data_IF_063356308753
#
_entry.id   IF_063356308753
#
_cell.length_a   1.000
_cell.length_b   1.000
_cell.length_c   1.000
_cell.angle_alpha   90.00
_cell.angle_beta   90.00
_cell.angle_gamma   90.00
#
_symmetry.space_group_name_H-M   'P 1'
#
loop_
_entity.id
_entity.type
_entity.pdbx_description
1 polymer ?
#
# COMPACT_ATOMS: atom_id res chain seq x y z
N UNK A 1 -19.15 19.72 -33.79
CA UNK A 1 -18.02 19.79 -33.89
C UNK A 1 -17.58 21.25 -32.82
N UNK A 2 -17.74 21.01 -31.88
CA UNK A 2 -17.20 21.78 -30.79
C UNK A 2 -16.16 21.75 -29.71
N UNK A 3 -15.23 22.22 -30.21
CA UNK A 3 -14.00 22.68 -29.15
C UNK A 3 -14.16 23.16 -28.26
N UNK A 4 -13.82 22.28 -26.78
CA UNK A 4 -13.96 22.36 -25.77
C UNK A 4 -12.82 23.32 -25.30
N UNK A 5 -13.13 24.47 -25.13
CA UNK A 5 -11.90 25.41 -25.09
C UNK A 5 -10.88 24.67 -23.53
N UNK A 6 -10.02 25.08 -24.33
CA UNK A 6 -8.59 24.84 -22.91
C UNK A 6 -9.00 25.39 -21.34
N UNK A 7 -9.70 25.25 -20.24
CA UNK A 7 -9.52 26.53 -19.37
C UNK A 7 -8.09 25.49 -18.50
N UNK A 8 -6.96 26.09 -18.98
CA UNK A 8 -6.23 26.19 -17.89
C UNK A 8 -5.52 27.84 -17.94
N UNK A 9 -6.12 28.58 -17.28
CA UNK A 9 -5.17 29.69 -17.29
C UNK A 9 -4.34 29.67 -15.73
N UNK A 10 -3.27 30.12 -15.86
CA UNK A 10 -1.96 30.47 -14.74
C UNK A 10 -3.02 31.35 -13.93
N UNK A 11 -3.00 30.19 -12.87
CA UNK A 11 -4.39 30.93 -11.59
C UNK A 11 -5.26 30.02 -10.85
N UNK A 12 -5.79 28.90 -11.64
CA UNK A 12 -6.44 28.28 -10.25
C UNK A 12 -5.84 28.25 -9.00
N UNK A 13 -6.45 28.79 -8.22
CA UNK A 13 -6.35 29.30 -6.82
C UNK A 13 -6.37 27.76 -6.03
N UNK A 14 -5.60 27.12 -5.58
CA UNK A 14 -5.72 25.74 -5.16
C UNK A 14 -7.00 25.72 -3.87
N UNK A 15 -7.10 24.29 -4.39
CA UNK A 15 -8.54 24.23 -3.55
C UNK A 15 -8.16 24.23 -2.54
N UNK A 16 -9.15 24.56 -1.13
CA UNK A 16 -8.50 24.60 0.11
C UNK A 16 -8.73 22.72 0.83
N UNK A 17 -8.89 22.11 0.23
CA UNK A 17 -8.39 20.68 0.55
C UNK A 17 -7.33 19.64 -0.06
N UNK A 18 -6.89 20.43 -1.05
CA UNK A 18 -5.61 20.36 -1.74
C UNK A 18 -4.74 21.14 -0.60
N UNK A 19 -4.65 21.83 -0.05
CA UNK A 19 -4.29 22.71 1.07
C UNK A 19 -3.66 22.26 1.91
N UNK A 20 -5.24 22.10 2.82
CA UNK A 20 -5.03 21.05 4.30
C UNK A 20 -4.61 19.80 3.92
N UNK A 21 -4.58 18.98 2.35
CA UNK A 21 -3.64 17.52 2.47
C UNK A 21 -2.25 17.43 2.70
N UNK A 22 -1.49 18.89 2.04
CA UNK A 22 -0.62 19.46 1.79
C UNK A 22 0.32 20.04 3.41
N UNK A 23 -0.39 20.87 4.17
CA UNK A 23 -0.24 20.85 5.33
C UNK A 23 -0.18 20.12 6.32
N UNK A 24 -1.45 19.18 6.28
CA UNK A 24 -1.12 18.19 6.96
C UNK A 24 -0.02 16.96 6.95
N UNK A 25 -0.21 16.62 5.97
CA UNK A 25 1.10 15.75 5.48
C UNK A 25 2.45 16.43 5.64
N UNK A 26 2.69 17.47 5.44
CA UNK A 26 3.72 18.50 6.30
C UNK A 26 3.97 18.25 7.95
N UNK A 27 2.95 18.63 8.22
CA UNK A 27 2.87 18.55 9.96
C UNK A 27 3.00 17.01 10.01
N UNK A 28 2.55 16.08 9.49
CA UNK A 28 3.06 14.77 9.78
C UNK A 28 4.64 14.08 9.54
N UNK A 29 5.22 14.67 8.18
CA UNK A 29 6.45 14.59 8.21
C UNK A 29 7.51 15.45 9.00
N UNK A 30 6.65 16.10 9.30
CA UNK A 30 7.50 17.25 10.26
C UNK A 30 7.96 16.32 11.96
N UNK A 31 6.50 15.94 12.67
CA UNK A 31 6.59 15.17 13.82
C UNK A 31 7.38 13.76 13.90
N UNK A 32 7.31 13.00 12.57
CA UNK A 32 7.67 11.60 12.20
C UNK A 32 9.09 11.79 12.20
N UNK A 33 9.49 12.90 11.53
CA UNK A 33 11.19 13.39 11.61
C UNK A 33 11.80 13.70 12.57
N UNK A 34 11.08 14.39 13.54
CA UNK A 34 11.31 14.97 14.92
C UNK A 34 11.78 13.37 15.79
N UNK A 35 10.53 12.95 15.68
CA UNK A 35 10.50 11.47 16.05
C UNK A 35 11.94 10.52 15.86
N UNK A 36 12.30 10.41 14.76
CA UNK A 36 13.26 9.16 13.82
C UNK A 36 14.45 9.98 14.63
N UNK A 37 15.23 11.16 14.32
CA UNK A 37 16.34 11.88 14.47
C UNK A 37 16.38 12.51 15.94
N UNK A 38 15.85 12.10 16.67
CA UNK A 38 15.47 12.41 18.25
C UNK A 38 16.32 14.18 18.55
N UNK A 39 15.64 14.40 17.47
CA UNK A 39 16.51 16.06 17.30
C UNK A 39 15.21 17.19 18.57
N UNK A 40 14.27 16.70 19.45
CA UNK A 40 13.61 17.17 19.97
C UNK A 40 14.00 16.60 21.68
N UNK A 41 13.58 17.16 22.46
CA UNK A 41 13.36 17.08 24.17
C UNK A 41 11.83 16.16 24.59
N UNK A 42 11.09 16.28 23.46
CA UNK A 42 9.66 15.79 23.61
C UNK A 42 9.86 14.29 22.69
N UNK A 43 10.61 13.73 22.46
CA UNK A 43 10.97 12.05 21.70
C UNK A 43 12.16 12.21 22.16
N UNK A 44 12.25 11.42 23.69
CA UNK A 44 13.12 10.87 24.39
C UNK A 44 14.23 9.46 23.74
N UNK A 45 13.10 8.60 22.80
CA UNK A 45 13.00 7.40 22.21
C UNK A 45 13.12 7.94 20.62
N UNK A 46 14.30 7.08 19.67
CA UNK A 46 13.78 7.32 18.27
C UNK A 46 12.80 5.85 18.39
N UNK A 47 12.05 5.87 17.18
CA UNK A 47 10.56 4.78 17.35
C UNK A 47 11.73 3.60 16.79
N UNK A 48 12.93 3.82 16.35
CA UNK A 48 13.38 2.41 15.63
C UNK A 48 13.96 1.74 16.95
N UNK A 49 14.29 2.39 18.11
CA UNK A 49 14.75 1.80 19.14
C UNK A 49 13.40 1.73 20.12
N UNK A 50 12.63 1.44 19.84
CA UNK A 50 11.36 0.76 20.65
C UNK A 50 11.23 -0.63 20.13
N UNK A 51 11.65 -1.55 19.08
CA UNK A 51 11.77 -2.74 18.64
C UNK A 51 13.33 -3.41 19.24
N UNK A 52 13.99 -2.53 19.60
CA UNK A 52 15.11 -3.06 20.20
C UNK A 52 14.87 -3.19 22.28
N UNK A 53 14.08 -2.42 22.29
CA UNK A 53 13.63 -2.68 23.99
C UNK A 53 12.69 -3.38 24.36
N UNK A 54 11.42 -3.84 22.88
CA UNK A 54 10.50 -4.58 23.49
C UNK A 54 10.92 -5.49 22.63
N UNK A 55 12.29 -6.90 22.65
CA UNK A 55 12.25 -7.75 21.60
C UNK A 55 11.14 -8.99 21.67
N UNK A 56 10.28 -8.95 20.43
CA UNK A 56 9.55 -10.34 20.41
C UNK A 56 10.15 -11.24 19.38
N UNK A 57 9.65 -12.27 19.30
CA UNK A 57 10.24 -13.22 17.96
C UNK A 57 10.19 -12.31 16.71
N UNK A 58 8.85 -11.73 16.55
CA UNK A 58 8.62 -11.13 15.39
C UNK A 58 9.17 -9.97 15.07
N UNK A 59 10.21 -9.10 15.90
CA UNK A 59 10.62 -7.75 15.71
C UNK A 59 11.22 -7.40 14.67
N UNK A 60 11.13 -6.53 14.15
CA UNK A 60 11.64 -6.02 12.61
C UNK A 60 13.14 -5.43 12.81
N UNK A 61 14.24 -5.55 12.04
CA UNK A 61 15.18 -5.27 11.69
C UNK A 61 15.64 -3.49 12.06
N UNK A 62 16.42 -3.28 12.32
CA UNK A 62 15.99 -1.88 13.04
C UNK A 62 16.19 -1.02 11.93
N UNK A 63 17.35 -1.44 11.21
CA UNK A 63 17.48 -0.55 9.27
C UNK A 63 16.11 -0.39 8.97
N UNK A 64 15.15 -1.52 8.70
CA UNK A 64 14.09 -1.38 7.51
C UNK A 64 12.96 -0.59 8.22
N UNK A 65 13.06 0.15 8.91
CA UNK A 65 12.49 1.41 9.62
C UNK A 65 12.50 2.62 8.32
N UNK A 66 13.65 2.93 8.42
CA UNK A 66 13.59 4.10 7.89
C UNK A 66 13.15 3.90 6.34
N UNK A 67 13.78 3.10 5.54
CA UNK A 67 13.54 2.68 4.36
C UNK A 67 11.80 2.68 4.35
N UNK A 68 11.60 1.50 4.80
CA UNK A 68 10.17 1.58 4.57
C UNK A 68 9.24 2.29 4.53
N UNK A 69 9.43 3.98 5.64
CA UNK A 69 8.66 4.67 6.19
C UNK A 69 9.37 6.14 5.00
N UNK A 70 10.23 5.54 4.39
CA UNK A 70 11.19 6.96 3.55
C UNK A 70 10.09 6.39 1.87
N UNK A 71 9.78 5.35 1.54
CA UNK A 71 9.28 4.65 0.91
C UNK A 71 7.81 5.42 0.51
N UNK A 72 7.25 4.90 1.42
CA UNK A 72 5.91 5.34 1.67
C UNK A 72 5.87 6.78 2.22
N UNK A 73 6.63 7.71 2.25
CA UNK A 73 6.20 9.18 2.54
C UNK A 73 6.24 9.44 1.03
N UNK A 74 7.52 9.15 0.44
CA UNK A 74 7.59 9.65 -1.17
C UNK A 74 6.11 9.59 -2.32
N UNK A 75 5.94 8.68 -2.37
CA UNK A 75 4.75 7.81 -2.74
C UNK A 75 3.50 8.86 -1.92
N UNK A 76 3.18 8.91 -0.87
CA UNK A 76 2.23 9.86 -0.08
C UNK A 76 2.29 11.01 -0.62
N UNK A 77 3.47 11.73 -1.31
CA UNK A 77 4.33 13.01 -1.73
C UNK A 77 3.38 12.68 -3.02
N UNK A 78 3.65 11.95 -3.57
CA UNK A 78 2.98 11.78 -4.78
C UNK A 78 1.54 12.17 -5.01
N UNK A 79 0.68 11.68 -4.21
CA UNK A 79 -0.49 11.32 -3.98
C UNK A 79 -0.91 13.23 -2.90
N UNK A 80 -0.07 13.68 -2.46
CA UNK A 80 -0.86 15.37 -1.87
C UNK A 80 -0.46 15.94 -2.94
N UNK A 81 0.47 16.33 -3.51
CA UNK A 81 0.59 16.56 -4.76
C UNK A 81 0.12 16.71 -6.07
N UNK A 82 -0.66 15.53 -6.18
CA UNK A 82 -1.53 15.60 -7.32
C UNK A 82 -2.61 16.45 -8.13
N UNK A 83 -2.84 17.76 -7.12
CA UNK A 83 -4.16 18.51 -7.18
C UNK A 83 -3.65 19.51 -8.20
N UNK A 84 -2.35 19.24 -7.57
CA UNK A 84 -1.08 21.07 -8.48
C UNK A 84 -1.57 20.53 -10.39
N UNK A 85 -2.18 19.07 -10.36
CA UNK A 85 -2.15 18.75 -11.87
C UNK A 85 -3.44 18.37 -12.08
N UNK A 86 -4.06 17.74 -11.60
CA UNK A 86 -5.75 17.21 -11.74
C UNK A 86 -6.40 17.66 -11.20
N UNK A 87 -7.83 17.97 -11.23
CA UNK A 87 -9.05 18.38 -11.09
C UNK A 87 -9.74 16.89 -10.83
N UNK A 88 -9.31 16.02 -10.86
CA UNK A 88 -10.29 14.98 -10.21
C UNK A 88 -10.24 14.22 -9.02
N UNK A 89 -11.51 15.18 -8.36
CA UNK A 89 -11.57 14.82 -6.69
C UNK A 89 -12.16 13.47 -6.37
N UNK A 90 -11.80 13.56 -5.26
CA UNK A 90 -12.23 12.18 -4.42
C UNK A 90 -12.57 12.61 -3.04
N UNK A 91 -13.73 12.76 -2.27
CA UNK A 91 -14.21 13.71 -1.64
C UNK A 91 -14.11 12.48 -0.45
N UNK A 92 -14.49 10.67 -0.41
CA UNK A 92 -13.66 10.01 0.59
C UNK A 92 -11.82 10.02 0.73
N UNK A 93 -11.23 10.62 -0.40
CA UNK A 93 -9.97 10.59 -0.24
C UNK A 93 -9.34 11.79 0.36
N UNK A 94 -10.16 13.10 0.33
CA UNK A 94 -9.30 14.16 0.78
C UNK A 94 -9.91 14.11 2.37
N UNK A 95 -10.77 13.33 2.83
CA UNK A 95 -11.18 13.09 4.40
C UNK A 95 -10.45 11.97 5.14
N UNK A 96 -10.28 10.73 4.21
CA UNK A 96 -9.63 9.91 5.11
C UNK A 96 -8.29 10.28 4.83
N UNK A 97 -6.99 10.47 3.72
CA UNK A 97 -5.94 10.85 3.75
C UNK A 97 -5.33 11.97 5.22
N UNK A 98 -5.85 13.24 5.26
CA UNK A 98 -6.08 13.55 6.78
C UNK A 98 -5.72 12.88 7.60
N UNK A 99 -7.06 11.95 7.92
CA UNK A 99 -6.98 10.77 9.04
C UNK A 99 -5.76 9.65 9.37
N UNK A 100 -5.34 9.85 8.02
CA UNK A 100 -3.99 9.22 8.18
C UNK A 100 -2.81 9.25 8.33
N UNK A 101 -2.71 10.61 7.84
CA UNK A 101 -1.52 11.35 8.77
C UNK A 101 -1.91 11.56 10.14
N UNK A 102 -3.00 12.06 10.89
CA UNK A 102 -3.14 12.71 12.17
C UNK A 102 -2.47 11.06 12.95
N UNK A 103 -3.29 9.97 12.39
CA UNK A 103 -3.46 8.62 13.44
C UNK A 103 -1.71 8.24 13.10
N UNK A 104 -1.05 8.67 11.63
CA UNK A 104 0.31 8.04 11.44
C UNK A 104 1.40 9.23 12.67
N UNK A 105 0.78 10.39 12.59
CA UNK A 105 1.69 11.06 13.23
C UNK A 105 1.32 10.65 15.30
N UNK A 106 0.44 10.65 15.39
CA UNK A 106 0.31 9.94 16.89
C UNK A 106 0.76 8.89 17.08
N UNK A 107 0.54 7.92 16.34
CA UNK A 107 1.74 6.42 16.47
C UNK A 107 3.09 7.06 16.67
N UNK A 108 3.88 7.82 16.01
CA UNK A 108 5.01 8.06 16.20
C UNK A 108 5.16 8.50 17.50
N UNK A 109 4.45 9.76 18.17
CA UNK A 109 4.55 10.06 19.21
C UNK A 109 4.21 9.45 20.34
N UNK A 110 3.25 8.14 20.17
CA UNK A 110 2.72 7.22 21.66
C UNK A 110 3.99 6.50 21.56
N UNK A 111 4.80 5.85 20.64
CA UNK A 111 5.19 4.96 20.57
C UNK A 111 6.90 5.22 21.20
N UNK A 112 7.25 6.89 20.66
CA UNK A 112 8.17 7.68 21.34
C UNK A 112 8.35 7.69 22.74
N UNK A 113 7.26 7.46 22.96
CA UNK A 113 7.05 7.52 24.63
C UNK A 113 6.54 6.64 25.49
N UNK A 114 7.32 5.20 24.98
CA UNK A 114 6.88 4.08 25.41
C UNK A 114 5.25 3.51 26.07
N UNK A 115 4.58 4.26 25.13
CA UNK A 115 2.85 4.14 25.18
C UNK A 115 2.67 2.62 24.44
N UNK A 116 3.11 1.83 24.60
CA UNK A 116 3.13 0.38 23.64
C UNK A 116 1.67 0.49 23.52
N UNK A 117 0.72 -0.04 24.90
CA UNK A 117 -0.76 -0.04 23.97
C UNK A 117 -1.21 1.20 23.59
N UNK A 118 -1.13 1.97 24.06
CA UNK A 118 -2.13 3.11 23.13
C UNK A 118 -1.37 3.25 21.84
N UNK A 119 -0.15 2.72 21.60
CA UNK A 119 0.40 2.91 19.97
C UNK A 119 -0.80 1.57 19.12
N UNK A 120 -0.54 0.69 20.09
CA UNK A 120 -1.62 -0.23 19.14
C UNK A 120 -2.73 0.05 18.64
N UNK A 121 -3.30 0.63 19.72
CA UNK A 121 -4.72 1.15 19.40
C UNK A 121 -5.04 2.16 18.29
N UNK A 122 -3.79 2.89 17.99
CA UNK A 122 -3.51 3.94 17.35
C UNK A 122 -3.24 3.26 15.75
N UNK A 123 -2.44 2.47 15.81
CA UNK A 123 -1.90 1.91 14.64
C UNK A 123 -2.99 1.20 14.05
N UNK A 124 -3.92 0.21 14.66
CA UNK A 124 -5.00 -0.44 14.09
C UNK A 124 -6.20 0.54 13.91
N UNK A 125 -6.25 2.13 14.37
CA UNK A 125 -7.35 2.80 14.14
C UNK A 125 -6.47 3.49 12.31
N UNK A 126 -5.04 3.18 12.56
CA UNK A 126 -4.62 3.52 11.11
C UNK A 126 -4.94 2.51 10.01
N UNK A 127 -4.59 1.14 10.26
CA UNK A 127 -5.00 0.14 9.77
C UNK A 127 -6.28 0.47 9.15
N UNK A 128 -7.24 0.48 9.83
CA UNK A 128 -8.59 0.42 9.64
C UNK A 128 -8.99 1.40 8.72
N UNK A 129 -8.31 2.83 8.88
CA UNK A 129 -8.60 3.75 7.72
C UNK A 129 -7.86 3.51 6.44
N UNK A 130 -6.84 3.03 6.45
CA UNK A 130 -6.16 2.63 5.40
C UNK A 130 -6.83 1.51 4.49
N UNK A 131 -7.20 0.21 5.47
CA UNK A 131 -8.41 -0.69 4.86
C UNK A 131 -9.50 -0.05 3.85
N UNK A 132 -10.10 0.83 4.90
CA UNK A 132 -11.24 1.77 4.27
C UNK A 132 -10.87 2.65 2.84
N UNK A 133 -9.65 3.22 2.59
CA UNK A 133 -9.00 4.00 1.61
C UNK A 133 -8.87 2.84 0.36
N UNK A 134 -7.87 1.57 0.91
CA UNK A 134 -8.05 0.41 0.03
C UNK A 134 -9.22 -0.25 -0.61
N UNK A 135 -10.38 -0.83 0.07
CA UNK A 135 -11.77 -1.13 0.10
C UNK A 135 -12.05 -0.03 -1.16
N UNK A 136 -12.16 1.18 -0.92
CA UNK A 136 -12.94 2.09 -1.71
C UNK A 136 -12.03 2.44 -3.21
N UNK A 137 -11.09 2.18 -3.20
CA UNK A 137 -10.14 2.60 -4.60
C UNK A 137 -10.03 1.48 -5.08
N UNK A 138 -10.06 0.29 -4.66
CA UNK A 138 -9.79 -0.98 -5.20
C UNK A 138 -11.28 -2.41 -5.58
N UNK A 139 -11.92 -1.85 -4.77
CA UNK A 139 -13.09 -3.26 -4.70
C UNK A 139 -14.61 -2.11 -5.28
N UNK A 140 -14.67 -1.37 -4.11
CA UNK A 140 -16.27 -0.58 -4.62
C UNK A 140 -16.45 0.69 -5.46
N UNK A 141 -15.41 1.09 -5.52
CA UNK A 141 -15.39 2.56 -6.61
C UNK A 141 -13.86 2.51 -7.20
N UNK A 142 -13.57 1.08 -7.84
CA UNK A 142 -12.14 1.24 -8.45
C UNK A 142 -11.45 2.33 -9.00
N UNK A 143 -10.94 3.15 -8.77
CA UNK A 143 -9.96 3.99 -9.73
C UNK A 143 -9.30 3.47 -11.33
N UNK A 144 -10.18 4.26 -12.18
CA UNK A 144 -9.46 3.54 -13.63
C UNK A 144 -8.01 3.50 -13.19
N UNK A 145 -7.25 2.36 -13.96
CA UNK A 145 -6.04 2.35 -14.38
C UNK A 145 -5.25 3.34 -15.24
N UNK A 146 -4.91 4.05 -15.16
CA UNK A 146 -3.66 5.17 -15.73
C UNK A 146 -2.95 5.43 -14.85
N UNK A 147 -1.91 5.71 -15.42
CA UNK A 147 -0.29 5.56 -15.09
C UNK A 147 -0.25 6.80 -13.98
N UNK A 148 -0.69 7.49 -14.19
CA UNK A 148 -1.40 9.11 -13.28
C UNK A 148 -1.83 8.67 -11.77
N UNK A 149 -2.92 7.60 -12.42
CA UNK A 149 -4.26 7.25 -10.85
C UNK A 149 -2.98 6.33 -10.39
N UNK A 150 -2.36 5.18 -10.98
CA UNK A 150 -1.19 4.19 -10.51
C UNK A 150 -0.80 4.94 -9.76
N UNK A 151 -0.09 5.87 -9.85
CA UNK A 151 1.60 6.84 -9.35
C UNK A 151 1.15 7.18 -8.10
N UNK A 152 -0.50 8.31 -8.20
CA UNK A 152 -0.65 8.79 -7.27
C UNK A 152 -1.81 8.82 -6.31
N UNK A 153 -2.21 7.27 -6.46
CA UNK A 153 -3.67 6.86 -5.69
C UNK A 153 -3.34 5.58 -5.05
N UNK A 154 -3.25 5.11 -6.23
CA UNK A 154 -3.46 3.43 -6.15
C UNK A 154 -1.78 2.91 -5.05
N UNK A 155 -0.80 3.11 -5.82
CA UNK A 155 0.40 2.76 -5.20
C UNK A 155 0.83 3.29 -3.75
N UNK A 156 0.69 4.71 -3.55
CA UNK A 156 0.98 5.21 -2.07
C UNK A 156 0.32 4.26 -1.04
N UNK A 157 -1.01 4.19 -1.35
CA UNK A 157 -2.09 3.68 -0.13
C UNK A 157 -2.16 2.10 -0.40
N UNK A 158 -1.57 1.33 -1.70
CA UNK A 158 -1.37 -0.08 -1.24
C UNK A 158 -0.46 -0.26 -0.49
N UNK A 159 1.32 0.56 -0.93
CA UNK A 159 2.32 0.54 -0.19
C UNK A 159 2.09 0.32 0.94
N UNK A 160 1.68 1.40 1.53
CA UNK A 160 1.34 2.16 2.98
C UNK A 160 0.53 1.38 3.75
N UNK A 161 -0.66 0.93 3.50
CA UNK A 161 -1.40 -0.62 3.58
C UNK A 161 -0.86 -1.54 3.70
N UNK A 162 -0.21 -2.18 3.11
CA UNK A 162 0.78 -3.31 3.45
C UNK A 162 1.95 -2.97 4.47
N UNK A 163 2.61 -1.86 4.24
CA UNK A 163 4.12 -1.91 5.24
C UNK A 163 2.96 -1.65 6.72
N UNK A 164 1.74 -0.98 6.95
CA UNK A 164 0.85 -0.83 8.12
C UNK A 164 0.56 -2.32 8.85
N UNK A 165 0.29 -3.11 7.66
CA UNK A 165 -0.74 -4.47 8.14
C UNK A 165 0.78 -5.36 9.54
N UNK A 166 2.11 -5.51 8.50
CA UNK A 166 2.85 -5.85 9.32
C UNK A 166 3.01 -4.86 10.94
N UNK A 167 3.42 -3.68 10.59
CA UNK A 167 3.88 -3.00 11.87
C UNK A 167 2.54 -3.25 12.75
N UNK A 168 1.25 -3.06 12.21
CA UNK A 168 0.09 -3.78 13.66
C UNK A 168 0.23 -5.11 14.32
N UNK A 169 0.76 -6.03 13.63
CA UNK A 169 0.67 -7.59 13.85
C UNK A 169 2.25 -7.48 14.82
N UNK A 170 3.32 -6.72 14.35
CA UNK A 170 4.19 -6.44 15.44
C UNK A 170 4.59 -5.82 16.78
N UNK A 171 3.25 -5.02 16.27
CA UNK A 171 2.76 -4.11 18.01
C UNK A 171 2.11 -4.85 18.59
N UNK A 172 1.25 -5.38 17.91
CA UNK A 172 0.14 -6.27 18.76
C UNK A 172 1.14 -7.25 19.80
N UNK A 173 2.15 -8.04 18.82
CA UNK A 173 3.09 -8.97 19.37
C UNK A 173 3.95 -8.35 20.88
N UNK A 174 4.54 -7.15 20.30
CA UNK A 174 4.94 -6.69 21.79
C UNK A 174 3.64 -6.12 22.73
N UNK A 175 2.39 -6.23 22.60
CA UNK A 175 1.55 -5.59 23.93
C UNK A 175 1.13 -6.95 24.30
N UNK A 176 0.92 -8.64 23.71
CA UNK A 176 0.80 -9.89 24.29
C UNK A 176 2.01 -10.18 24.76
N UNK A 177 3.89 -10.14 24.84
CA UNK A 177 4.51 -10.10 25.05
C UNK A 177 4.78 -9.30 26.69
N UNK A 178 4.71 -7.97 26.44
CA UNK A 178 4.91 -7.73 28.05
C UNK A 178 3.70 -8.20 29.17
N UNK A 179 2.52 -8.85 28.71
CA UNK A 179 1.87 -10.19 29.75
C UNK A 179 2.26 -10.96 29.67
N UNK A 180 3.45 -11.35 29.33
CA UNK A 180 4.15 -12.89 29.08
C UNK A 180 3.02 -13.84 28.58
N UNK A 181 2.00 -13.97 27.75
CA UNK A 181 1.64 -14.67 26.88
C UNK A 181 2.07 -15.28 26.05
N UNK A 182 2.97 -14.34 25.38
CA UNK A 182 3.41 -14.28 23.95
C UNK A 182 4.34 -15.90 23.96
N UNK A 183 3.57 -16.17 23.15
CA UNK A 183 4.65 -17.97 22.58
C UNK A 183 4.80 -18.08 20.99
N UNK A 184 5.40 -18.77 20.83
CA UNK A 184 6.05 -18.89 19.15
C UNK A 184 4.44 -19.43 18.19
N UNK A 185 3.36 -19.91 18.76
CA UNK A 185 2.51 -19.88 17.91
C UNK A 185 1.73 -18.68 18.01
N UNK A 186 1.77 -17.37 18.35
CA UNK A 186 1.17 -15.92 18.66
C UNK A 186 2.20 -15.33 17.26
N UNK A 187 3.37 -15.89 17.54
CA UNK A 187 4.46 -15.57 16.14
C UNK A 187 4.60 -15.67 14.86
N UNK A 188 3.96 -16.87 14.60
CA UNK A 188 3.20 -17.91 13.50
C UNK A 188 2.09 -17.72 13.38
N UNK A 189 1.44 -17.55 13.67
CA UNK A 189 -0.37 -16.64 14.07
C UNK A 189 -0.41 -15.22 12.80
N UNK A 190 0.73 -14.23 13.36
CA UNK A 190 1.15 -13.30 13.07
C UNK A 190 1.17 -13.08 11.57
N UNK A 191 2.29 -13.94 11.45
CA UNK A 191 3.11 -14.12 10.02
C UNK A 191 1.81 -14.44 8.66
N UNK A 192 0.92 -15.55 9.58
CA UNK A 192 -0.13 -16.46 8.78
C UNK A 192 -1.09 -15.36 8.68
N UNK A 193 -1.11 -14.50 9.25
CA UNK A 193 -2.44 -13.31 9.00
C UNK A 193 -1.92 -12.42 7.86
N UNK A 194 -0.68 -12.20 8.33
CA UNK A 194 0.29 -11.41 6.65
C UNK A 194 0.19 -11.99 5.65
N UNK A 195 0.41 -13.43 5.55
CA UNK A 195 0.30 -14.09 4.67
C UNK A 195 -0.89 -13.90 3.58
N UNK A 196 -1.68 -14.19 4.55
CA UNK A 196 -3.31 -14.43 4.09
C UNK A 196 -3.45 -12.90 3.27
N UNK A 197 -3.43 -12.07 4.18
CA UNK A 197 -4.05 -10.52 3.79
C UNK A 197 -3.18 -10.70 2.27
N UNK A 198 -2.05 -10.47 2.43
CA UNK A 198 -1.27 -10.31 0.64
C UNK A 198 -1.77 -11.28 -0.21
N UNK A 199 -1.91 -12.40 -0.15
CA UNK A 199 -2.75 -13.60 -1.35
C UNK A 199 -4.29 -12.77 -1.30
N UNK A 200 -4.95 -12.60 -0.15
CA UNK A 200 -6.18 -11.90 -0.45
C UNK A 200 -5.89 -10.56 -1.35
N UNK A 201 -5.45 -9.76 -0.90
CA UNK A 201 -5.06 -8.35 -1.66
C UNK A 201 -4.59 -8.92 -3.44
N UNK A 202 -3.82 -10.22 -3.30
CA UNK A 202 -3.38 -10.35 -4.86
C UNK A 202 -4.90 -10.88 -5.50
N UNK A 203 -5.47 -11.81 -4.82
CA UNK A 203 -6.65 -12.39 -5.33
C UNK A 203 -7.93 -11.51 -5.43
N UNK A 204 -8.44 -10.24 -5.32
CA UNK A 204 -9.33 -10.06 -4.95
C UNK A 204 -9.24 -8.05 -6.16
N UNK A 205 -7.72 -7.57 -5.72
CA UNK A 205 -7.48 -6.51 -6.02
C UNK A 205 -6.23 -6.35 -7.17
N UNK A 206 -5.59 -7.62 -7.06
CA UNK A 206 -4.70 -8.20 -8.09
C UNK A 206 -3.37 -7.09 -7.78
N UNK A 207 -3.69 -6.66 -6.36
CA UNK A 207 -2.38 -5.61 -6.02
C UNK A 207 -1.31 -5.90 -5.62
N UNK A 208 -0.40 -5.70 -6.18
CA UNK A 208 1.06 -6.22 -6.17
C UNK A 208 2.02 -5.51 -5.19
N UNK A 209 1.58 -4.14 -5.23
CA UNK A 209 2.07 -3.33 -4.59
C UNK A 209 1.74 -3.47 -2.90
N UNK A 210 0.79 -3.62 -2.69
CA UNK A 210 0.34 -4.14 -1.32
C UNK A 210 1.06 -5.09 -0.94
N UNK A 211 1.45 -6.11 -1.52
CA UNK A 211 2.65 -7.50 -1.79
C UNK A 211 3.84 -7.25 -1.39
N UNK A 212 3.87 -6.23 -2.30
CA UNK A 212 5.75 -5.43 -1.98
C UNK A 212 5.83 -4.88 -0.46
N UNK A 213 5.10 -4.23 0.24
CA UNK A 213 4.90 -3.09 1.54
C UNK A 213 5.10 -4.53 2.75
N UNK A 214 4.14 -5.80 1.92
CA UNK A 214 4.14 -7.12 2.78
C UNK A 214 5.19 -7.68 3.21
N UNK A 215 5.87 -8.05 1.93
CA UNK A 215 7.43 -8.41 1.76
C UNK A 215 8.82 -7.97 2.30
N UNK A 216 8.23 -6.60 2.41
CA UNK A 216 9.57 -6.04 3.43
C UNK A 216 9.45 -6.17 4.64
N UNK A 217 8.27 -6.17 5.16
CA UNK A 217 8.21 -6.25 6.50
C UNK A 217 8.58 -7.64 7.08
N UNK A 218 8.02 -8.95 6.02
CA UNK A 218 8.35 -9.83 6.54
C UNK A 218 10.04 -10.75 6.24
N UNK A 219 10.30 -9.66 5.44
CA UNK A 219 11.60 -9.78 4.60
C UNK A 219 12.42 -9.38 6.36
N UNK A 220 11.67 -7.96 6.99
CA UNK A 220 12.87 -7.53 7.85
C UNK A 220 13.01 -8.51 8.92
N UNK A 221 11.22 -9.36 9.31
CA UNK A 221 11.56 -10.12 10.19
C UNK A 221 12.37 -11.31 9.92
N UNK A 222 12.27 -11.64 8.89
CA UNK A 222 13.81 -13.13 8.83
C UNK A 222 14.71 -12.50 9.01
N UNK A 223 14.89 -11.48 8.53
CA UNK A 223 16.67 -10.89 8.97
C UNK A 223 17.07 -10.91 10.73
N UNK A 224 15.59 -10.15 10.74
CA UNK A 224 15.99 -10.11 12.53
C UNK A 224 15.74 -11.47 13.63
N UNK A 225 14.66 -12.52 13.31
CA UNK A 225 14.96 -13.60 13.60
C UNK A 225 16.08 -14.61 13.47
N UNK A 226 17.12 -14.42 12.36
CA UNK A 226 18.20 -14.78 12.56
C UNK A 226 19.14 -14.47 13.27
N UNK A 227 18.94 -13.15 13.36
CA UNK A 227 19.69 -12.76 14.35
C UNK A 227 19.27 -13.24 15.81
N UNK A 228 18.35 -13.25 16.67
CA UNK A 228 18.11 -14.12 17.64
C UNK A 228 17.82 -15.54 17.43
N UNK A 229 18.08 -16.30 17.13
CA UNK A 229 18.50 -17.31 16.71
C UNK A 229 16.99 -17.90 16.64
N UNK A 230 16.13 -17.34 16.03
CA UNK A 230 14.25 -17.93 16.24
C UNK A 230 14.09 -18.87 15.07
N UNK A 231 14.76 -20.08 14.66
CA UNK A 231 14.96 -20.67 13.47
C UNK A 231 13.04 -20.91 13.08
N UNK A 232 11.85 -20.88 14.49
CA UNK A 232 10.66 -21.16 13.85
C UNK A 232 10.07 -20.20 12.87
N UNK A 233 10.67 -18.97 13.74
CA UNK A 233 10.05 -17.33 13.22
C UNK A 233 10.81 -17.12 11.44
N UNK A 234 12.07 -17.37 11.56
CA UNK A 234 13.39 -17.44 10.67
C UNK A 234 11.90 -18.19 9.20
N UNK A 235 11.93 -19.64 9.35
CA UNK A 235 11.55 -20.62 8.33
C UNK A 235 10.32 -20.37 8.40
N UNK A 236 9.16 -19.75 8.90
CA UNK A 236 7.90 -19.35 9.18
C UNK A 236 7.48 -18.03 7.87
N UNK A 237 8.60 -17.27 8.12
CA UNK A 237 8.88 -15.87 7.56
C UNK A 237 9.14 -16.17 5.86
N UNK A 238 9.98 -17.25 5.85
CA UNK A 238 10.72 -17.93 4.47
C UNK A 238 9.79 -18.14 3.40
N UNK A 239 8.51 -19.05 4.26
CA UNK A 239 7.69 -20.10 3.56
C UNK A 239 6.42 -18.97 3.06
N UNK A 240 6.17 -18.06 4.07
CA UNK A 240 5.43 -16.58 3.67
C UNK A 240 6.15 -15.65 2.71
N UNK A 241 7.22 -15.36 2.62
CA UNK A 241 7.79 -14.87 1.62
C UNK A 241 7.51 -15.93 0.21
N UNK A 242 8.30 -16.97 0.03
CA UNK A 242 8.03 -17.63 -1.20
C UNK A 242 6.46 -17.92 -1.65
N UNK A 243 4.96 -18.19 -0.68
CA UNK A 243 3.90 -18.19 -1.25
C UNK A 243 3.53 -16.42 -1.51
N UNK A 244 3.78 -15.47 -1.04
CA UNK A 244 3.73 -14.33 -1.76
C UNK A 244 4.25 -13.73 -3.18
N UNK A 245 5.64 -14.28 -3.31
CA UNK A 245 6.39 -14.33 -4.55
C UNK A 245 5.48 -15.00 -5.69
N UNK A 246 5.19 -16.52 -5.30
CA UNK A 246 4.48 -17.32 -6.07
C UNK A 246 3.61 -16.79 -6.36
N UNK A 247 2.39 -16.46 -5.52
CA UNK A 247 0.81 -15.45 -5.97
C UNK A 247 1.72 -14.63 -6.87
N UNK A 248 2.18 -13.81 -6.50
CA UNK A 248 3.03 -13.10 -7.63
C UNK A 248 3.23 -13.26 -9.26
N UNK A 249 3.96 -14.32 -9.60
CA UNK A 249 4.09 -14.92 -10.38
C UNK A 249 3.34 -15.31 -11.04
N UNK A 250 2.45 -16.31 -10.53
CA UNK A 250 1.29 -16.86 -11.14
C UNK A 250 0.02 -15.67 -11.60
N UNK A 251 -0.17 -14.37 -10.96
CA UNK A 251 -0.76 -13.65 -11.31
C UNK A 251 -0.14 -12.68 -12.52
N UNK A 252 1.08 -12.10 -12.51
CA UNK A 252 1.71 -12.03 -13.94
C UNK A 252 1.40 -12.94 -15.12
N UNK A 253 1.69 -14.23 -14.75
CA UNK A 253 1.27 -15.29 -15.40
C UNK A 253 -0.24 -15.18 -16.27
N UNK A 254 -0.64 -15.29 -15.98
CA UNK A 254 -2.00 -15.32 -15.92
C UNK A 254 -2.57 -13.86 -16.84
N UNK A 255 -1.86 -12.53 -16.66
CA UNK A 255 -2.20 -11.64 -17.65
C UNK A 255 -1.35 -11.77 -19.01
N UNK A 256 -0.27 -12.31 -18.78
CA UNK A 256 0.57 -12.20 -19.80
C UNK A 256 -0.60 -13.22 -20.57
N UNK A 257 -0.77 -14.35 -20.54
CA UNK A 257 -1.46 -15.38 -21.50
C UNK A 257 -2.78 -15.16 -21.48
N UNK A 258 -3.12 -14.04 -20.96
CA UNK A 258 -4.98 -13.86 -21.59
C UNK A 258 -4.19 -12.52 -22.71
N UNK A 259 -3.38 -11.91 -22.23
CA UNK A 259 -3.08 -10.95 -23.57
C UNK A 259 -3.08 -11.99 -25.05
N UNK A 260 -1.51 -12.39 -24.82
CA UNK A 260 -1.82 -13.30 -25.88
C UNK A 260 -3.00 -13.90 -26.75
N UNK A 261 -3.68 -14.33 -26.01
CA UNK A 261 -5.41 -15.02 -26.68
C UNK A 261 -6.24 -13.75 -27.31
N UNK A 262 -6.19 -12.35 -26.69
CA UNK A 262 -7.01 -11.25 -27.02
C UNK A 262 -6.17 -10.45 -28.76
N UNK A 263 -4.61 -10.93 -28.73
CA UNK A 263 -4.34 -10.24 -29.84
C UNK A 263 -4.13 -11.25 -31.15
N UNK A 264 -4.36 -12.46 -30.71
CA UNK A 264 -4.72 -13.96 -31.84
C UNK A 264 -5.84 -13.91 -32.03
N UNK A 265 -7.46 -13.61 -31.34
CA UNK A 265 -8.92 -13.66 -31.99
C UNK A 265 -8.63 -12.04 -32.59
N UNK A 266 -8.02 -11.16 -32.64
CA UNK A 266 -8.20 -9.68 -33.11
C UNK A 266 -8.06 -10.09 -34.76
N UNK A 267 -6.87 -10.96 -35.10
CA UNK A 267 -6.19 -10.61 -36.15
C UNK A 267 -7.47 -11.97 -37.43
N UNK A 268 -8.36 -12.55 -36.49
CA UNK A 268 -9.17 -13.28 -37.41
C UNK A 268 -10.92 -12.88 -37.81
N UNK A 269 -10.16 -11.57 -38.43
CA UNK A 269 -11.51 -10.53 -39.16
C UNK A 269 -11.26 -11.09 -40.70
N UNK A 270 -11.92 -11.39 -41.29
CA UNK A 270 -11.78 -11.73 -42.95
C UNK A 270 -11.34 -10.30 -43.72
N UNK A 271 -10.39 -10.52 -44.66
CA UNK A 271 -10.45 -9.29 -45.51
C UNK A 271 -11.76 -9.21 -46.89
N UNK A 272 -11.37 -7.67 -46.96
CA UNK A 272 -11.84 -7.27 -47.73
C UNK A 272 -12.29 -8.54 -49.04
N UNK A 273 -12.89 -9.13 -49.49
CA UNK A 273 -13.57 -9.10 -50.52
C UNK A 273 -14.04 -8.36 -51.66
N UNK A 274 -12.96 -7.59 -52.55
CA UNK A 274 -12.90 -6.71 -53.49
C UNK A 274 -14.22 -7.31 -54.81
N UNK A 275 -14.85 -6.50 -55.09
CA UNK A 275 -15.72 -7.54 -56.24
C UNK A 275 -15.16 -7.78 -57.18
N UNK A 276 -15.73 -8.77 -58.04
CA UNK A 276 -15.96 -9.13 -59.45
C UNK A 276 -16.87 -10.18 -59.82
N UNK A 277 -17.82 -9.50 -60.20
CA UNK A 277 -18.39 -10.70 -61.49
C UNK A 277 -19.04 -11.96 -61.19
N UNK A 278 -20.70 -11.94 -60.94
CA UNK A 278 -21.19 -12.66 -61.74
C UNK A 278 -22.89 -11.80 -62.52
N UNK A 279 -23.12 -12.03 -63.92
CA UNK A 279 -23.28 -11.08 -64.45
C UNK A 279 -24.42 -12.76 -64.84
N UNK A 280 -25.70 -12.25 -65.09
CA UNK A 280 -26.83 -12.84 -65.86
C UNK A 280 -27.98 -13.91 -65.38
N UNK A 281 -29.16 -13.35 -66.08
CA UNK A 281 -30.42 -14.31 -65.55
C UNK A 281 -31.27 -13.24 -64.02
N UNK A 282 -32.33 -12.75 -64.17
CA UNK A 282 -33.63 -13.78 -64.98
C UNK A 282 -34.54 -12.22 -65.56
N UNK A 283 -35.29 -11.94 -66.71
CA UNK A 283 -36.30 -11.33 -66.67
C UNK A 283 -37.33 -12.18 -66.31
N UNK A 284 -38.61 -11.27 -66.26
CA UNK A 284 -39.82 -11.82 -65.42
C UNK A 284 -40.66 -11.70 -64.93
N UNK A 285 -41.44 -10.96 -64.70
CA UNK A 285 -42.77 -10.14 -63.67
C UNK A 285 -42.92 -8.99 -63.02
#
# INVERSE_FOLDING_TARGET
MALGKPCGGPGAAMSWPAIVNLVVFAGMLAVNGLAITRTSSVFPNAAANVADRHPTPISLASYSFAYAWGAVYLLLLAFATRFLWTTDRRLDLDILFPVTCFLNAGWFILISNDYVSFALIVIGALWASLLAIWTCTRVFKPVRASVLNVLTVLSPFSLYFGWVTVLACTNAAVVVSEHKVFTDLDAEIAIGVVTVLGLLALSVATDVVYVVGALWGLIAMSIEAKVQAASLVQTASMYAISALVGGVVVRLGTYVVRGRRHISSGQQSPAVSDGRADFLSIQGL
#
